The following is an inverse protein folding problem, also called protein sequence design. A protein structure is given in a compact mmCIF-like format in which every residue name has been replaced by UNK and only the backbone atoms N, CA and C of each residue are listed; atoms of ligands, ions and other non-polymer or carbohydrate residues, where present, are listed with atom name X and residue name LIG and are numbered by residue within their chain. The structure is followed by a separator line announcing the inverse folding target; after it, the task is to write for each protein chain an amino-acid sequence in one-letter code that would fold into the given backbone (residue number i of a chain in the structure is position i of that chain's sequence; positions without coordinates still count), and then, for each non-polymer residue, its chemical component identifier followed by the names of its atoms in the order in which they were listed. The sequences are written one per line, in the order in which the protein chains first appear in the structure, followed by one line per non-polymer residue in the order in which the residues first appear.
data_IF_890942528050
#
_entry.id   IF_890942528050
#
_cell.length_a   1.000
_cell.length_b   1.000
_cell.length_c   1.000
_cell.angle_alpha   90.00
_cell.angle_beta   90.00
_cell.angle_gamma   90.00
#
_symmetry.space_group_name_H-M   'P 1'
#
loop_
_entity.id
_entity.type
_entity.pdbx_description
1 polymer ?
#
# COMPACT_ATOMS: atom_id res chain seq x y z
N UNK A 1 39.43 2.33 4.97
CA UNK A 1 38.45 2.24 4.12
C UNK A 1 37.33 1.13 4.21
N UNK A 2 35.83 0.57 4.75
CA UNK A 2 34.57 -0.07 3.61
C UNK A 2 33.53 1.10 4.67
N UNK A 3 32.88 1.99 4.46
CA UNK A 3 31.78 2.24 2.98
C UNK A 3 30.94 0.70 3.33
N UNK A 4 30.36 0.66 4.59
CA UNK A 4 29.29 -0.46 4.86
C UNK A 4 28.39 0.50 5.33
N UNK A 5 27.85 1.69 4.58
CA UNK A 5 26.60 2.28 4.73
C UNK A 5 25.92 3.37 3.81
N UNK A 6 24.63 2.84 2.90
CA UNK A 6 23.98 3.66 2.26
C UNK A 6 22.74 2.21 1.63
N UNK A 7 23.12 1.36 1.03
CA UNK A 7 22.43 0.32 0.31
C UNK A 7 21.14 0.22 0.99
N UNK A 8 20.98 -0.38 2.63
CA UNK A 8 19.74 -1.02 3.40
C UNK A 8 18.66 0.06 3.46
N UNK A 9 18.94 1.74 3.71
CA UNK A 9 18.16 2.55 3.46
C UNK A 9 17.39 3.07 2.43
N UNK A 10 18.18 2.27 1.17
CA UNK A 10 17.30 2.80 -0.24
C UNK A 10 16.18 1.86 -0.29
N UNK A 11 16.59 0.64 -0.06
CA UNK A 11 15.93 -0.61 -0.24
C UNK A 11 14.46 -0.62 0.81
N UNK A 12 14.26 0.30 1.72
CA UNK A 12 13.11 0.56 2.72
C UNK A 12 12.41 1.29 2.15
N UNK A 13 12.99 2.63 1.13
CA UNK A 13 12.10 3.93 1.23
C UNK A 13 11.20 2.79 -0.50
N UNK A 14 11.66 2.17 -1.23
CA UNK A 14 11.31 1.48 -2.16
C UNK A 14 9.88 0.48 -2.26
N UNK A 15 10.18 0.39 -1.10
CA UNK A 15 9.36 -1.24 -0.50
C UNK A 15 7.89 -0.34 -0.16
N UNK A 16 7.87 0.84 0.80
CA UNK A 16 6.82 1.62 1.03
C UNK A 16 5.97 2.21 -0.13
N UNK A 17 6.64 2.73 -0.91
CA UNK A 17 6.41 3.20 -1.87
C UNK A 17 5.25 2.45 -3.04
N UNK A 18 6.06 0.97 -3.43
CA UNK A 18 5.04 0.12 -3.94
C UNK A 18 3.98 -0.52 -3.14
N UNK A 19 4.03 -0.31 -1.81
CA UNK A 19 2.79 -1.03 -0.99
C UNK A 19 1.83 0.29 -1.04
N UNK A 20 2.09 1.55 -1.04
CA UNK A 20 1.11 2.34 -0.97
C UNK A 20 0.81 3.09 -2.76
N UNK A 21 1.13 2.45 -3.69
CA UNK A 21 0.63 1.92 -4.97
C UNK A 21 -0.16 1.17 -5.19
N UNK A 22 0.19 -0.26 -4.40
CA UNK A 22 -0.90 -1.66 -4.81
C UNK A 22 -1.97 -1.53 -3.75
N UNK A 23 -1.97 -0.39 -2.85
CA UNK A 23 -3.29 0.11 -1.91
C UNK A 23 -4.19 0.74 -2.49
N UNK A 24 -3.58 2.23 -3.09
CA UNK A 24 -4.13 3.14 -3.47
C UNK A 24 -5.38 1.84 -5.06
N UNK A 25 -4.48 1.21 -5.87
CA UNK A 25 -4.85 0.27 -6.72
C UNK A 25 -5.90 -0.11 -6.13
N UNK A 26 -6.13 -1.16 -5.32
CA UNK A 26 -6.98 -2.12 -4.58
C UNK A 26 -8.47 -1.43 -3.98
N UNK A 27 -7.94 -0.28 -3.65
CA UNK A 27 -9.23 0.71 -2.91
C UNK A 27 -9.84 1.46 -4.22
N UNK A 28 -9.28 1.49 -5.36
CA UNK A 28 -9.97 2.53 -6.79
C UNK A 28 -11.04 1.45 -7.21
N UNK A 29 -10.19 -0.20 -7.59
CA UNK A 29 -10.91 -0.93 -7.75
C UNK A 29 -12.44 -1.30 -7.41
N UNK A 30 -12.02 -1.34 -5.24
CA UNK A 30 -13.03 -2.24 -5.03
C UNK A 30 -14.38 -0.68 -4.90
N UNK A 31 -13.77 0.51 -4.80
CA UNK A 31 -14.79 1.33 -4.43
C UNK A 31 -14.92 2.12 -5.85
N UNK A 32 -15.13 1.41 -6.74
CA UNK A 32 -15.32 1.59 -8.37
C UNK A 32 -15.46 3.05 -8.83
N UNK A 33 -13.80 4.01 -8.92
CA UNK A 33 -13.64 5.20 -8.86
C UNK A 33 -11.98 5.02 -9.37
N UNK A 34 -11.40 6.12 -9.42
CA UNK A 34 -10.27 6.55 -10.27
C UNK A 34 -9.39 6.65 -8.92
N UNK A 35 -8.26 6.13 -9.16
CA UNK A 35 -6.84 5.86 -8.14
C UNK A 35 -6.38 7.07 -8.07
N UNK A 36 -6.42 8.06 -8.94
CA UNK A 36 -6.38 9.48 -8.66
C UNK A 36 -7.30 10.18 -7.39
N UNK A 37 -8.22 10.15 -7.23
CA UNK A 37 -9.27 10.19 -5.96
C UNK A 37 -9.02 9.44 -4.55
N UNK A 38 -7.68 8.53 -4.93
CA UNK A 38 -7.41 8.01 -3.38
C UNK A 38 -6.05 8.33 -2.89
N UNK A 39 -5.97 8.36 -1.73
CA UNK A 39 -5.23 8.91 -0.75
C UNK A 39 -4.49 7.70 -0.14
N UNK A 40 -3.50 7.66 0.36
CA UNK A 40 -3.07 6.67 0.85
C UNK A 40 -2.07 6.90 1.63
N UNK A 41 -2.28 7.13 3.27
CA UNK A 41 -1.57 7.52 4.61
C UNK A 41 -0.79 6.64 5.35
N UNK A 42 0.59 6.16 5.41
CA UNK A 42 1.30 5.47 6.43
C UNK A 42 0.92 5.33 7.67
N UNK A 43 0.42 5.05 8.40
CA UNK A 43 0.11 4.91 9.91
C UNK A 43 1.52 4.26 10.41
N UNK A 44 2.41 3.49 10.49
CA UNK A 44 3.70 2.76 10.06
C UNK A 44 2.95 1.29 10.63
N UNK A 45 4.14 0.50 10.87
CA UNK A 45 4.10 -0.94 11.41
C UNK A 45 3.09 -1.85 10.31
N UNK A 46 3.05 -1.51 8.82
CA UNK A 46 2.47 -1.64 7.68
C UNK A 46 0.59 -1.46 7.77
N UNK A 47 0.52 -0.33 8.42
CA UNK A 47 -1.08 -0.32 8.59
C UNK A 47 -0.93 1.05 7.83
N UNK A 48 -2.05 1.26 7.26
CA UNK A 48 -2.69 2.49 6.05
C UNK A 48 -3.85 2.72 6.45
N UNK A 49 -4.06 4.26 6.08
CA UNK A 49 -5.60 4.82 6.09
C UNK A 49 -5.62 4.97 4.78
N UNK A 50 -6.47 4.84 4.47
CA UNK A 50 -6.83 5.11 2.97
C UNK A 50 -8.21 5.64 2.77
N UNK A 51 -8.48 6.91 2.02
CA UNK A 51 -9.26 8.13 1.90
C UNK A 51 -9.24 8.32 0.62
N UNK A 52 -11.05 8.52 -0.05
CA UNK A 52 -11.18 8.88 -1.39
C UNK A 52 -12.45 8.58 -1.78
N UNK A 53 -12.83 9.13 -2.90
CA UNK A 53 -14.16 9.05 -3.27
C UNK A 53 -15.24 9.09 -2.29
N UNK A 54 -15.57 9.81 -1.07
CA UNK A 54 -16.48 10.11 -0.06
C UNK A 54 -16.30 8.39 0.93
N UNK A 55 -15.17 8.12 0.57
CA UNK A 55 -15.17 6.79 1.53
C UNK A 55 -13.46 6.79 2.36
N UNK A 56 -13.77 5.97 3.38
CA UNK A 56 -12.63 6.14 4.24
C UNK A 56 -12.14 4.60 4.78
N UNK A 57 -11.11 4.08 4.67
CA UNK A 57 -10.84 2.61 4.80
C UNK A 57 -9.51 2.49 5.52
N UNK A 58 -9.31 1.61 6.57
CA UNK A 58 -8.14 1.34 7.25
C UNK A 58 -7.76 -0.03 6.76
N UNK A 59 -6.25 0.02 6.24
CA UNK A 59 -5.99 -1.21 5.55
C UNK A 59 -4.39 -1.57 6.37
N UNK A 60 -4.77 -2.83 6.61
CA UNK A 60 -3.38 -3.80 7.40
C UNK A 60 -2.67 -4.46 6.07
N UNK A 61 -1.43 -4.28 5.75
CA UNK A 61 -0.71 -4.94 4.77
C UNK A 61 0.12 -5.81 5.88
N UNK A 62 0.05 -7.70 5.08
CA UNK A 62 0.77 -8.58 5.48
C UNK A 62 1.62 -9.36 4.69
N UNK A 63 2.55 -9.18 4.53
CA UNK A 63 3.18 -9.68 3.55
C UNK A 63 4.79 -8.81 3.17
N UNK A 64 5.65 -9.83 2.07
CA UNK A 64 6.69 -8.70 1.64
C UNK A 64 5.72 -7.83 0.84
N UNK A 65 6.41 -6.62 0.36
CA UNK A 65 5.45 -5.66 -0.94
C UNK A 65 4.66 -6.28 -1.32
N UNK A 66 5.60 -7.08 -2.35
CA UNK A 66 4.77 -8.01 -3.97
C UNK A 66 3.44 -9.10 -3.44
N UNK A 67 3.43 -9.33 -1.95
CA UNK A 67 2.69 -10.31 -1.78
C UNK A 67 1.66 -9.50 -0.49
N UNK A 68 1.31 -8.19 -0.25
CA UNK A 68 0.82 -7.87 0.68
C UNK A 68 -0.97 -8.48 0.62
N UNK A 69 -1.30 -8.83 1.44
CA UNK A 69 -2.83 -9.10 1.74
C UNK A 69 -3.34 -8.08 2.30
N UNK A 70 -4.44 -7.14 1.70
CA UNK A 70 -5.01 -5.59 1.88
C UNK A 70 -5.90 -5.75 2.37
N UNK A 71 -6.22 -6.19 3.82
CA UNK A 71 -7.49 -6.08 4.93
C UNK A 71 -8.26 -4.69 5.00
N UNK A 72 -9.39 -4.57 4.27
CA UNK A 72 -10.31 -3.79 4.85
C UNK A 72 -11.34 -4.45 6.10
N UNK A 73 -12.21 -3.67 6.07
CA UNK A 73 -13.12 -3.63 6.89
C UNK A 73 -14.16 -4.37 6.54
N UNK A 74 -14.33 -4.31 5.50
CA UNK A 74 -15.31 -5.02 4.35
C UNK A 74 -14.62 -6.86 3.76
N UNK A 75 -13.45 -6.77 3.98
CA UNK A 75 -12.54 -8.01 4.12
C UNK A 75 -11.25 -7.25 3.13
N UNK A 76 -10.89 -9.04 2.78
CA UNK A 76 -9.57 -8.62 1.66
C UNK A 76 -10.09 -7.91 0.17
N UNK A 77 -9.03 -7.00 -0.19
CA UNK A 77 -9.50 -6.32 -0.90
C UNK A 77 -8.61 -7.39 -2.15
N UNK A 78 -8.89 -7.62 -3.52
CA UNK A 78 -8.73 -7.91 -4.84
C UNK A 78 -7.06 -7.03 -5.11
N UNK A 79 -5.90 -7.89 -4.57
CA UNK A 79 -4.82 -7.31 -4.71
C UNK A 79 -4.25 -7.97 -5.95
N UNK A 80 -4.27 -8.67 -6.85
CA UNK A 80 -3.55 -9.74 -7.85
C UNK A 80 -3.43 -8.72 -8.82
N UNK A 81 -4.34 -7.66 -9.38
CA UNK A 81 -3.96 -6.98 -10.33
C UNK A 81 -2.99 -5.68 -10.19
N UNK A 82 -2.89 -5.11 -9.06
CA UNK A 82 -2.18 -4.02 -8.50
C UNK A 82 -0.08 -4.15 -8.05
N UNK A 83 -0.05 -5.93 -8.68
CA UNK A 83 1.28 -6.16 -8.42
C UNK A 83 1.51 -6.57 -9.72
N UNK A 84 2.37 -5.63 -10.65
CA UNK A 84 2.78 -5.85 -11.86
C UNK A 84 4.84 -5.97 -11.30
#
# INVERSE_FOLDING_TARGET
MRRVNLLVMLAILSACKASEEAIACAASDYWECSVDAVVVESLGANSYAVSGCEKEMHVSCKGPSDGCIIKADAGVLPTRQCIE
#
